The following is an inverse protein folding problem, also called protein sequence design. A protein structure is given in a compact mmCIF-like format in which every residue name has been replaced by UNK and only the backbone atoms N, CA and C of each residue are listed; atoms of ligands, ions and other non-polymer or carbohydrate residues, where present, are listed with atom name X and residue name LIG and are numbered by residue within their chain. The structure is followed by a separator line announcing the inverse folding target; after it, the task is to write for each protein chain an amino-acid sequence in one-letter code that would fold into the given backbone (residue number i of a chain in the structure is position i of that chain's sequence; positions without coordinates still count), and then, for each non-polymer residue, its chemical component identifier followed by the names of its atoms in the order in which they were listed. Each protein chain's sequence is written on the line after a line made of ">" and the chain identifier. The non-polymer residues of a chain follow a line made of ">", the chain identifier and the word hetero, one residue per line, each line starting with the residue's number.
data_IF_681850908879
#
_entry.id   IF_681850908879
#
_cell.length_a   1.000
_cell.length_b   1.000
_cell.length_c   1.000
_cell.angle_alpha   90.00
_cell.angle_beta   90.00
_cell.angle_gamma   90.00
#
_symmetry.space_group_name_H-M   'P 1'
#
loop_
_entity.id
_entity.type
_entity.pdbx_description
1 polymer ?
#
# COMPACT_ATOMS: atom_id res chain seq x y z
N UNK A 1 8.68 -11.87 12.82
CA UNK A 1 8.59 -10.93 13.71
C UNK A 1 7.98 -9.25 12.14
N UNK A 2 7.37 -8.31 12.80
CA UNK A 2 6.08 -7.67 12.13
C UNK A 2 7.64 -6.54 10.91
N UNK A 3 7.21 -6.41 9.66
CA UNK A 3 7.84 -5.68 9.30
C UNK A 3 7.11 -4.19 8.80
N UNK A 4 6.83 -2.82 8.49
CA UNK A 4 6.13 -2.53 8.84
C UNK A 4 6.59 -1.39 7.10
N UNK A 5 5.93 -0.81 6.38
CA UNK A 5 6.18 0.03 4.91
C UNK A 5 5.28 0.70 5.05
N UNK A 6 5.76 2.25 4.78
CA UNK A 6 5.15 3.80 4.85
C UNK A 6 5.46 3.72 3.38
N UNK A 7 3.67 3.87 2.65
CA UNK A 7 4.10 4.45 0.72
C UNK A 7 3.27 5.92 0.85
N UNK A 8 3.69 6.37 0.02
CA UNK A 8 2.63 7.52 -0.76
C UNK A 8 2.55 7.33 -2.53
N UNK A 9 1.18 6.49 -2.61
CA UNK A 9 0.71 6.03 -3.95
C UNK A 9 0.82 7.54 -4.74
N UNK A 10 2.00 7.00 -5.92
CA UNK A 10 1.69 7.85 -6.87
C UNK A 10 0.98 7.54 -7.76
N UNK A 11 -0.56 8.41 -7.88
CA UNK A 11 -1.63 8.04 -8.70
C UNK A 11 -1.98 8.95 -10.22
N UNK A 12 -1.17 9.88 -10.40
CA UNK A 12 -1.45 10.27 -11.64
C UNK A 12 -2.16 11.52 -11.69
N UNK A 13 -3.02 11.88 -12.63
CA UNK A 13 -4.09 13.02 -13.01
C UNK A 13 -5.23 11.83 -13.80
N UNK A 14 -5.00 10.49 -14.30
CA UNK A 14 -6.17 10.38 -14.87
C UNK A 14 -6.23 8.42 -13.91
N UNK A 15 -7.41 7.77 -13.81
CA UNK A 15 -7.42 6.59 -13.40
C UNK A 15 -6.78 6.34 -12.24
N UNK A 16 -7.43 7.11 -11.78
CA UNK A 16 -6.54 6.99 -10.12
C UNK A 16 -7.02 6.54 -8.97
N UNK A 17 -7.77 5.62 -9.33
CA UNK A 17 -8.28 4.76 -8.07
C UNK A 17 -8.14 2.98 -8.79
N UNK A 18 -8.14 2.90 -10.02
CA UNK A 18 -7.15 1.73 -11.07
C UNK A 18 -5.69 1.96 -10.19
N UNK A 19 -5.20 2.74 -10.68
CA UNK A 19 -3.92 3.08 -10.09
C UNK A 19 -3.17 2.50 -8.94
N UNK A 20 -4.36 3.01 -7.93
CA UNK A 20 -4.40 2.93 -6.60
C UNK A 20 -4.69 1.78 -6.40
N UNK A 21 -5.39 0.72 -6.56
CA UNK A 21 -5.74 -0.61 -7.12
C UNK A 21 -4.96 -1.93 -7.16
N UNK A 22 -4.22 -1.53 -8.21
CA UNK A 22 -2.97 -1.83 -8.97
C UNK A 22 -1.68 -1.93 -7.84
N UNK A 23 -1.01 -0.79 -7.20
CA UNK A 23 0.12 -0.62 -6.27
C UNK A 23 -0.64 -1.33 -5.15
N UNK A 24 -2.07 -1.41 -4.23
CA UNK A 24 -2.10 -2.31 -3.71
C UNK A 24 -1.84 -3.87 -3.97
N UNK A 25 -2.16 -4.20 -4.96
CA UNK A 25 -2.40 -5.78 -5.52
C UNK A 25 -1.33 -5.99 -5.96
N UNK A 26 -0.05 -5.23 -6.16
CA UNK A 26 1.25 -5.56 -6.10
C UNK A 26 2.01 -5.51 -4.97
N UNK A 27 1.35 -4.61 -3.61
CA UNK A 27 2.55 -5.11 -2.60
C UNK A 27 1.48 -6.34 -1.87
N UNK A 28 0.17 -6.67 -2.21
CA UNK A 28 -0.72 -7.82 -2.11
C UNK A 28 0.32 -9.20 -2.34
N UNK A 29 0.37 -9.27 -3.62
CA UNK A 29 1.64 -10.08 -4.40
C UNK A 29 2.82 -10.44 -3.71
N UNK A 30 3.18 -9.32 -2.84
CA UNK A 30 4.51 -9.41 -2.21
C UNK A 30 4.77 -9.46 -0.70
N UNK A 31 3.53 -9.79 0.04
CA UNK A 31 2.80 -10.54 0.90
C UNK A 31 2.57 -9.46 2.31
N UNK A 32 2.24 -8.15 1.65
CA UNK A 32 2.16 -7.39 2.74
C UNK A 32 0.59 -7.03 2.55
N UNK A 33 0.03 -6.36 3.95
CA UNK A 33 -1.46 -6.26 3.95
C UNK A 33 -1.43 -4.79 4.23
N UNK A 34 -2.53 -4.36 3.73
CA UNK A 34 -2.93 -2.56 4.54
C UNK A 34 -3.41 -2.55 5.67
N UNK A 35 -2.51 -1.69 6.39
CA UNK A 35 -2.92 -2.24 8.03
C UNK A 35 -3.67 -0.81 8.10
N UNK A 36 -3.60 1.03 7.35
CA UNK A 36 -3.54 1.77 7.67
C UNK A 36 -3.78 2.89 6.37
N UNK A 37 -4.46 3.72 6.25
CA UNK A 37 -4.99 4.92 4.96
C UNK A 37 -4.86 5.91 5.77
N UNK A 38 -3.97 6.72 5.49
CA UNK A 38 -4.49 8.60 6.10
C UNK A 38 -5.25 9.26 5.19
N UNK A 39 -6.14 9.66 5.68
CA UNK A 39 -7.44 10.61 5.07
C UNK A 39 -6.34 12.34 5.13
N UNK A 40 -6.58 12.74 3.96
CA UNK A 40 -5.63 13.69 3.27
C UNK A 40 -4.52 13.96 2.69
N UNK A 41 -3.55 13.43 2.91
CA UNK A 41 -2.08 12.64 2.80
C UNK A 41 -2.34 11.35 2.71
N UNK A 42 -2.45 10.94 1.12
CA UNK A 42 -2.56 9.47 0.87
C UNK A 42 -1.48 8.92 1.18
N UNK A 43 -1.41 8.25 2.31
CA UNK A 43 -0.13 7.26 2.93
C UNK A 43 -0.66 6.36 3.13
N UNK A 44 -0.24 4.93 3.51
CA UNK A 44 -0.67 4.05 3.01
C UNK A 44 0.68 3.02 4.25
N UNK A 45 0.16 2.51 5.35
CA UNK A 45 1.29 1.25 6.24
C UNK A 45 0.80 0.26 5.65
N UNK A 46 1.68 -0.59 5.19
CA UNK A 46 1.81 -1.90 4.97
C UNK A 46 2.29 -2.66 5.97
N UNK A 47 1.79 -4.24 6.56
CA UNK A 47 2.41 -4.51 7.52
C UNK A 47 2.66 -6.08 6.60
N UNK A 48 3.55 -6.68 7.28
CA UNK A 48 3.84 -8.21 6.83
C UNK A 48 5.04 -8.70 8.02
N UNK A 49 4.74 -10.20 7.94
CA UNK A 49 5.36 -11.19 8.45
C UNK A 49 6.58 -11.59 7.92
N UNK A 50 7.76 -11.54 8.53
CA UNK A 50 9.29 -11.06 7.85
C UNK A 50 9.81 -12.77 7.85
N UNK A 51 9.01 -13.71 8.63
CA UNK A 51 9.33 -14.95 8.62
C UNK A 51 8.01 -15.95 8.10
N UNK A 52 7.19 -15.41 7.24
CA UNK A 52 6.17 -16.50 6.47
C UNK A 52 6.82 -17.45 4.94
#
# INVERSE_FOLDING_TARGET
>A
MKEYKVIQPKLGFRNRLQNFEDILNQYAREGWSVKFIGQGFMSVVLERNKNR
#
